data_IF_651215195193
#
_entry.id   IF_651215195193
#
_cell.length_a   1.000
_cell.length_b   1.000
_cell.length_c   1.000
_cell.angle_alpha   90.00
_cell.angle_beta   90.00
_cell.angle_gamma   90.00
#
_symmetry.space_group_name_H-M   'P 1'
#
loop_
_entity.id
_entity.type
_entity.pdbx_description
1 polymer ?
#
# COMPACT_ATOMS: atom_id res chain seq x y z
N UNK A 1 6.18 -22.10 17.45
CA UNK A 1 5.14 -21.16 17.31
C UNK A 1 4.42 -20.69 18.45
N UNK A 2 4.13 -19.43 17.97
CA UNK A 2 3.47 -17.71 18.64
C UNK A 2 2.53 -18.20 18.28
N UNK A 3 1.37 -17.80 19.37
CA UNK A 3 -0.34 -17.95 19.44
C UNK A 3 -0.47 -15.72 19.93
N UNK A 4 -1.11 -15.18 18.26
CA UNK A 4 -1.22 -13.85 18.86
C UNK A 4 -2.69 -14.15 18.46
N UNK A 5 -3.62 -13.06 19.54
CA UNK A 5 -4.85 -12.62 19.28
C UNK A 5 -4.89 -11.29 18.46
N UNK A 6 -5.68 -11.09 17.32
CA UNK A 6 -5.95 -9.69 16.51
C UNK A 6 -7.29 -9.58 17.03
N UNK A 7 -7.80 -8.41 16.84
CA UNK A 7 -8.87 -7.76 16.54
C UNK A 7 -9.10 -7.34 15.14
N UNK A 8 -10.67 -7.50 14.70
CA UNK A 8 -10.52 -7.59 13.11
C UNK A 8 -12.57 -7.13 13.58
N UNK A 9 -12.69 -5.79 12.41
CA UNK A 9 -14.03 -5.24 12.14
C UNK A 9 -15.06 -6.46 11.73
N UNK A 10 -15.79 -6.35 11.95
CA UNK A 10 -16.93 -8.06 12.02
C UNK A 10 -16.79 -7.95 10.42
N UNK A 11 -17.20 -6.80 9.59
CA UNK A 11 -17.24 -7.25 7.95
C UNK A 11 -16.04 -7.97 7.44
N UNK A 12 -14.87 -6.90 8.02
CA UNK A 12 -13.46 -7.83 7.33
C UNK A 12 -13.66 -9.56 7.68
N UNK A 13 -14.06 -9.89 9.15
CA UNK A 13 -14.16 -11.39 9.07
C UNK A 13 -14.89 -12.02 8.39
N UNK A 14 -16.13 -11.86 7.99
CA UNK A 14 -17.03 -12.10 7.50
C UNK A 14 -16.29 -12.39 5.88
N UNK A 15 -15.81 -11.44 5.32
CA UNK A 15 -14.78 -11.34 4.33
C UNK A 15 -13.83 -12.63 4.00
N UNK A 16 -13.01 -12.56 5.79
CA UNK A 16 -11.74 -13.71 5.54
C UNK A 16 -12.59 -15.31 5.29
N UNK A 17 -13.74 -15.09 6.03
CA UNK A 17 -14.76 -16.57 6.46
C UNK A 17 -15.12 -17.02 4.68
N UNK A 18 -15.40 -15.92 4.16
CA UNK A 18 -16.12 -15.88 3.03
C UNK A 18 -14.71 -16.97 1.87
N UNK A 19 -13.52 -16.02 2.43
CA UNK A 19 -12.49 -16.32 1.44
C UNK A 19 -11.66 -17.66 1.78
N UNK A 20 -11.52 -17.65 2.84
CA UNK A 20 -11.27 -19.71 3.38
C UNK A 20 -12.17 -20.34 2.53
N UNK A 21 -13.91 -19.94 3.08
CA UNK A 21 -14.55 -21.16 2.31
C UNK A 21 -14.14 -21.60 0.82
N UNK A 22 -14.41 -20.33 -0.26
CA UNK A 22 -14.19 -20.48 -1.60
C UNK A 22 -12.97 -20.71 -2.17
N UNK A 23 -11.92 -20.61 -1.32
CA UNK A 23 -10.22 -20.73 -1.92
C UNK A 23 -10.03 -22.37 -1.40
N UNK A 24 -10.19 -23.10 -0.31
CA UNK A 24 -10.31 -24.25 0.12
C UNK A 24 -9.09 -24.33 1.34
N UNK A 25 -9.20 -23.26 1.75
CA UNK A 25 -7.89 -22.64 2.89
C UNK A 25 -8.64 -23.98 4.03
N UNK A 26 -7.91 -24.10 5.14
CA UNK A 26 -8.18 -24.94 6.64
C UNK A 26 -8.78 -24.43 7.62
N UNK A 27 -8.82 -22.67 7.62
CA UNK A 27 -9.14 -21.62 8.58
C UNK A 27 -9.03 -20.47 8.32
N UNK A 28 -9.03 -19.78 9.02
CA UNK A 28 -8.79 -18.38 9.48
C UNK A 28 -7.10 -18.50 9.73
N UNK A 29 -6.94 -19.01 10.49
CA UNK A 29 -5.12 -18.81 10.77
C UNK A 29 -4.04 -19.17 9.67
N UNK A 30 -4.61 -20.43 8.47
CA UNK A 30 -3.82 -20.19 7.62
C UNK A 30 -4.16 -19.39 6.51
N UNK A 31 -5.60 -18.83 6.47
CA UNK A 31 -5.03 -17.63 5.35
C UNK A 31 -4.97 -16.27 5.82
N UNK A 32 -4.52 -15.92 7.17
CA UNK A 32 -4.45 -15.03 7.88
C UNK A 32 -2.75 -15.18 7.84
N UNK A 33 -2.00 -16.02 8.11
CA UNK A 33 -0.75 -16.48 7.78
C UNK A 33 -0.29 -15.85 6.53
N UNK A 34 -1.42 -16.60 5.13
CA UNK A 34 -1.08 -16.38 4.07
C UNK A 34 -0.75 -15.11 3.32
N UNK A 35 -1.61 -14.01 4.05
CA UNK A 35 -2.24 -13.25 3.73
C UNK A 35 -0.73 -12.05 4.52
N UNK A 36 -0.54 -12.24 5.27
CA UNK A 36 0.89 -11.97 6.27
C UNK A 36 2.07 -12.36 5.20
N UNK A 37 2.51 -12.80 5.06
CA UNK A 37 3.26 -13.59 3.93
C UNK A 37 3.63 -12.77 2.83
N UNK A 38 2.03 -12.51 2.15
CA UNK A 38 2.46 -11.81 0.89
C UNK A 38 2.40 -10.65 1.21
N UNK A 39 2.24 -10.08 2.24
CA UNK A 39 1.79 -8.31 2.67
C UNK A 39 3.45 -8.14 2.39
N UNK A 40 4.42 -8.83 3.99
CA UNK A 40 5.68 -8.63 4.04
C UNK A 40 6.77 -9.07 2.55
N UNK A 41 5.95 -9.83 1.93
CA UNK A 41 6.82 -10.12 0.96
C UNK A 41 6.66 -9.21 -0.37
N UNK A 42 6.08 -8.54 -0.15
CA UNK A 42 5.65 -7.36 -0.98
C UNK A 42 6.39 -6.25 -0.95
N UNK A 43 7.16 -5.79 -0.40
CA UNK A 43 8.54 -5.02 0.00
C UNK A 43 9.36 -5.94 -0.10
N UNK A 44 9.65 -7.01 0.34
CA UNK A 44 11.29 -7.78 0.37
C UNK A 44 11.54 -8.38 -0.96
N UNK A 45 10.68 -8.64 -2.35
CA UNK A 45 10.55 -9.05 -3.09
C UNK A 45 11.65 -7.89 -3.82
N UNK A 46 11.11 -6.92 -3.61
CA UNK A 46 11.75 -5.51 -4.66
C UNK A 46 12.73 -4.86 -3.89
N UNK A 47 13.23 -5.25 -2.75
CA UNK A 47 14.47 -5.07 -1.94
C UNK A 47 15.42 -5.58 -3.07
N UNK A 48 16.56 -4.87 -3.74
CA UNK A 48 17.66 -4.74 -4.03
C UNK A 48 18.30 -3.95 -3.86
N UNK A 49 19.80 -4.27 -3.23
CA UNK A 49 20.47 -2.92 -2.18
C UNK A 49 20.37 -1.49 -3.49
N UNK A 50 19.78 -0.06 -2.83
CA UNK A 50 20.18 0.42 -3.89
C UNK A 50 19.49 0.48 -5.54
N UNK A 51 18.79 -0.57 -5.65
CA UNK A 51 18.24 -0.07 -6.70
C UNK A 51 17.17 1.04 -6.60
N UNK A 52 16.76 1.72 -7.63
CA UNK A 52 15.36 2.96 -7.65
C UNK A 52 14.14 1.84 -8.17
N UNK A 53 12.89 2.22 -7.72
CA UNK A 53 11.65 1.29 -7.59
C UNK A 53 10.45 2.60 -7.52
N UNK A 54 9.85 2.39 -8.95
CA UNK A 54 8.51 2.74 -8.96
C UNK A 54 7.21 2.46 -7.85
N UNK A 55 7.00 3.11 -6.83
CA UNK A 55 5.73 3.46 -6.38
C UNK A 55 4.37 4.05 -6.37
N UNK A 56 3.31 3.57 -6.64
CA UNK A 56 2.22 4.34 -6.67
C UNK A 56 1.75 3.82 -5.30
N UNK A 57 1.08 5.37 -4.65
CA UNK A 57 0.21 5.21 -3.41
C UNK A 57 -0.85 5.98 -3.41
N UNK A 58 -1.97 5.86 -3.36
CA UNK A 58 -3.24 5.74 -3.44
C UNK A 58 -4.02 5.78 -1.95
N UNK A 59 -4.20 7.37 -1.95
CA UNK A 59 -4.50 7.59 -0.11
C UNK A 59 -6.40 8.31 -0.27
N UNK A 60 -7.08 7.79 0.42
CA UNK A 60 -8.48 8.73 0.61
C UNK A 60 -8.96 8.91 1.78
N UNK A 61 -9.56 10.13 1.55
CA UNK A 61 -10.23 10.46 2.85
C UNK A 61 -11.59 11.38 2.96
N UNK A 62 -12.18 12.05 3.37
CA UNK A 62 -13.11 12.34 3.61
C UNK A 62 -13.05 13.96 2.79
N UNK A 63 -14.37 13.99 2.00
CA UNK A 63 -14.97 15.14 1.24
C UNK A 63 -14.35 16.50 2.04
N UNK A 64 -13.78 17.84 2.11
CA UNK A 64 -14.01 18.76 2.89
C UNK A 64 -12.74 19.10 4.08
N UNK A 65 -12.04 17.97 4.39
CA UNK A 65 -10.78 17.52 4.99
C UNK A 65 -9.61 18.32 4.96
N UNK A 66 -9.79 20.25 5.12
CA UNK A 66 -8.24 20.57 4.73
C UNK A 66 -7.50 20.64 5.97
N UNK A 67 -7.42 19.80 6.84
CA UNK A 67 -6.35 19.39 7.67
C UNK A 67 -5.84 18.46 7.01
N UNK A 68 -6.47 17.13 6.65
CA UNK A 68 -5.97 16.26 6.19
C UNK A 68 -4.85 16.67 4.97
N UNK A 69 -5.57 17.31 4.01
CA UNK A 69 -4.95 17.38 2.70
C UNK A 69 -3.50 18.50 3.23
N UNK A 70 -3.69 19.53 3.98
CA UNK A 70 -2.12 19.65 4.27
C UNK A 70 -0.99 18.56 5.01
N UNK A 71 -1.76 18.05 5.62
CA UNK A 71 -0.46 17.25 6.36
C UNK A 71 0.01 16.47 5.03
N UNK A 72 -1.00 16.04 4.39
CA UNK A 72 -0.44 15.20 3.41
C UNK A 72 0.89 15.95 2.27
N UNK A 73 0.27 17.41 1.94
CA UNK A 73 0.78 18.54 1.01
C UNK A 73 2.73 18.49 2.27
N UNK A 74 2.37 18.34 3.44
CA UNK A 74 3.81 18.11 4.61
C UNK A 74 4.37 17.17 3.90
N UNK A 75 4.00 16.13 3.72
CA UNK A 75 4.95 14.54 3.66
C UNK A 75 5.28 15.11 2.56
N UNK A 76 4.27 15.11 1.07
CA UNK A 76 4.99 15.76 0.13
C UNK A 76 6.21 16.22 0.12
N UNK A 77 6.32 17.34 0.37
CA UNK A 77 7.37 18.10 0.70
C UNK A 77 8.74 17.90 1.34
N UNK A 78 8.58 17.06 2.67
CA UNK A 78 9.71 16.37 3.31
C UNK A 78 10.11 15.12 2.46
N UNK A 79 9.24 14.76 1.66
CA UNK A 79 9.95 13.34 0.39
C UNK A 79 10.12 14.03 -0.74
N UNK A 80 10.23 15.07 -1.35
CA UNK A 80 10.52 15.33 -2.50
C UNK A 80 11.19 15.08 -3.33
N UNK A 81 12.39 14.92 -2.39
CA UNK A 81 13.22 13.50 -3.56
C UNK A 81 12.65 12.40 -4.40
N UNK A 82 11.69 12.14 -3.88
CA UNK A 82 11.18 10.69 -4.51
C UNK A 82 9.63 11.19 -4.92
N UNK A 83 9.17 11.97 -4.41
CA UNK A 83 7.86 12.22 -5.59
C UNK A 83 8.07 12.81 -6.53
N UNK A 84 7.51 11.88 -7.66
CA UNK A 84 7.72 12.28 -9.38
C UNK A 84 6.28 13.08 -9.75
N UNK A 85 5.26 12.68 -9.09
CA UNK A 85 4.35 13.75 -9.02
C UNK A 85 3.27 13.10 -8.44
N UNK A 86 2.26 14.32 -7.95
CA UNK A 86 1.07 13.87 -7.29
C UNK A 86 -0.10 14.24 -8.10
N UNK A 87 -1.17 13.46 -7.70
CA UNK A 87 -2.96 13.70 -8.44
C UNK A 87 -3.94 13.76 -7.62
N UNK A 88 -4.54 15.02 -7.41
CA UNK A 88 -5.21 14.92 -6.37
C UNK A 88 -7.12 14.73 -7.24
N UNK A 89 -8.13 14.13 -7.01
CA UNK A 89 -9.23 13.62 -7.55
C UNK A 89 -10.56 13.43 -6.43
N UNK A 90 -11.71 13.37 -7.05
CA UNK A 90 -12.97 13.34 -6.01
C UNK A 90 -13.17 11.98 -6.32
N UNK A 91 -13.41 10.94 -5.27
CA UNK A 91 -14.63 10.06 -5.75
C UNK A 91 -15.92 10.02 -5.51
N UNK A 92 -16.63 10.09 -6.15
CA UNK A 92 -17.92 9.87 -5.49
C UNK A 92 -18.15 11.57 -4.92
N UNK A 93 -19.39 11.46 -4.23
CA UNK A 93 -19.54 13.19 -4.08
C UNK A 93 -19.03 13.61 -1.90
N UNK A 94 -18.21 12.29 -2.01
CA UNK A 94 -17.88 11.92 -0.35
C UNK A 94 -16.46 12.01 -0.31
N UNK A 95 -15.61 11.41 -0.79
CA UNK A 95 -14.19 11.25 -0.58
C UNK A 95 -13.32 11.79 -1.91
N UNK A 96 -12.37 12.47 -1.12
CA UNK A 96 -10.91 12.91 -1.92
C UNK A 96 -9.88 11.82 -2.24
N UNK A 97 -9.21 11.70 -3.25
CA UNK A 97 -8.34 11.01 -3.65
C UNK A 97 -6.94 11.57 -3.91
N UNK A 98 -5.78 11.19 -3.15
CA UNK A 98 -4.54 11.91 -3.51
C UNK A 98 -3.66 10.84 -4.05
N UNK A 99 -3.08 10.61 -5.50
CA UNK A 99 -2.76 9.80 -5.89
C UNK A 99 -1.35 10.48 -5.73
N UNK A 100 0.12 9.27 -5.18
CA UNK A 100 1.62 9.86 -5.48
C UNK A 100 2.08 8.78 -6.29
N UNK A 101 2.50 9.11 -7.54
CA UNK A 101 3.75 8.30 -7.86
C UNK A 101 5.13 8.54 -7.02
N UNK A 102 6.00 7.20 -6.80
CA UNK A 102 7.17 7.57 -6.11
C UNK A 102 8.21 6.91 -7.23
N UNK A 103 9.39 7.26 -6.95
CA UNK A 103 10.53 6.99 -7.66
C UNK A 103 11.84 7.04 -6.22
N UNK A 104 12.35 5.92 -5.98
CA UNK A 104 13.31 5.39 -5.16
C UNK A 104 14.06 4.54 -4.54
N UNK A 105 14.13 4.29 -3.82
CA UNK A 105 14.64 2.95 -2.95
C UNK A 105 13.93 2.59 -2.34
N UNK A 106 13.46 1.44 -1.97
CA UNK A 106 12.35 0.81 -0.52
C UNK A 106 12.41 1.51 0.52
N UNK A 107 13.75 1.30 0.88
CA UNK A 107 13.49 2.41 2.60
C UNK A 107 12.93 3.96 2.66
N UNK A 108 13.36 4.54 1.66
CA UNK A 108 12.70 5.78 1.00
C UNK A 108 10.97 6.08 1.12
N UNK A 109 10.71 4.78 -0.32
CA UNK A 109 9.16 4.48 0.05
C UNK A 109 7.92 4.22 0.98
N UNK A 110 9.34 3.20 1.67
CA UNK A 110 8.53 2.31 3.01
C UNK A 110 8.54 3.99 3.81
N UNK A 111 9.41 4.76 4.09
CA UNK A 111 9.37 6.01 4.80
C UNK A 111 7.94 6.95 4.25
N UNK A 112 7.97 7.26 2.84
CA UNK A 112 6.89 7.79 2.84
C UNK A 112 5.49 7.16 3.02
N UNK A 113 5.26 5.99 2.65
CA UNK A 113 4.06 5.46 2.45
C UNK A 113 3.88 5.23 4.33
N UNK A 114 4.64 4.98 5.43
CA UNK A 114 4.61 5.41 6.86
C UNK A 114 4.10 6.62 7.32
N UNK A 115 5.03 7.33 6.76
CA UNK A 115 4.43 9.13 7.30
C UNK A 115 2.93 9.58 6.82
N UNK A 116 2.62 8.46 5.66
CA UNK A 116 1.41 8.74 5.10
C UNK A 116 -0.07 8.27 6.12
N UNK A 117 0.14 7.07 6.09
CA UNK A 117 -0.10 6.27 7.25
C UNK A 117 -0.52 6.92 8.52
N UNK A 118 0.23 7.93 8.73
CA UNK A 118 0.58 8.61 10.22
C UNK A 118 -0.16 9.75 10.50
N UNK A 119 -0.61 10.19 9.07
CA UNK A 119 -1.81 11.31 9.13
C UNK A 119 -2.99 10.63 9.88
N UNK A 120 -3.68 11.30 10.31
CA UNK A 120 -5.17 11.06 11.20
C UNK A 120 -5.89 11.53 9.91
N UNK A 121 -7.00 10.82 10.29
CA UNK A 121 -8.27 10.79 9.52
C UNK A 121 -8.36 10.65 7.99
N UNK A 122 -6.82 9.81 7.68
CA UNK A 122 -6.78 8.93 6.72
C UNK A 122 -7.99 7.84 6.33
N UNK A 123 -8.40 7.28 5.66
CA UNK A 123 -9.40 6.26 5.61
C UNK A 123 -8.48 5.21 5.09
N UNK A 124 -7.94 5.39 3.75
CA UNK A 124 -7.31 4.29 3.22
C UNK A 124 -6.04 4.41 2.98
N UNK A 125 -4.88 3.45 2.61
CA UNK A 125 -3.46 3.86 1.80
C UNK A 125 -3.00 2.75 1.23
N UNK A 126 -3.10 2.57 0.16
CA UNK A 126 -2.87 1.27 -0.44
C UNK A 126 -1.57 1.91 -1.71
N UNK A 127 -0.73 1.25 -2.12
CA UNK A 127 0.38 1.21 -2.48
C UNK A 127 0.47 -0.02 -3.28
N UNK A 128 1.16 0.13 -4.40
CA UNK A 128 1.78 -1.07 -5.48
C UNK A 128 3.26 -0.36 -6.01
N UNK A 129 4.24 -1.67 -5.82
CA UNK A 129 5.66 -1.28 -6.06
C UNK A 129 5.79 -1.96 -7.05
N UNK A 130 6.56 -1.31 -8.22
CA UNK A 130 7.20 -2.04 -9.60
C UNK A 130 8.67 -1.97 -9.72
N UNK A 131 9.30 -2.80 -9.71
CA UNK A 131 10.82 -2.77 -9.81
C UNK A 131 10.78 -2.10 -11.11
N UNK A 132 12.13 -1.16 -10.95
CA UNK A 132 13.01 -0.52 -12.41
C UNK A 132 14.06 -1.17 -13.17
N UNK A 133 14.32 -2.70 -12.47
CA UNK A 133 15.45 -3.53 -12.60
C UNK A 133 15.08 -3.52 -14.25
N UNK A 134 16.13 -3.48 -14.72
CA UNK A 134 16.58 -4.18 -16.00
C UNK A 134 16.31 -5.64 -15.98
N UNK A 135 16.52 -6.48 -15.66
CA UNK A 135 16.05 -7.83 -15.54
C UNK A 135 14.13 -7.67 -15.21
N UNK A 136 13.92 -8.54 -15.98
CA UNK A 136 12.51 -8.61 -16.15
C UNK A 136 12.21 -10.20 -15.16
N UNK A 137 11.69 -10.84 -14.07
CA UNK A 137 11.65 -12.36 -14.01
C UNK A 137 11.35 -13.13 -15.06
N UNK A 138 11.94 -14.37 -15.11
CA UNK A 138 11.33 -15.11 -16.60
C UNK A 138 10.34 -15.61 -16.45
N UNK A 139 9.56 -15.09 -17.43
CA UNK A 139 8.08 -15.52 -18.03
C UNK A 139 7.21 -14.37 -17.76
N UNK A 140 8.08 -13.02 -17.43
CA UNK A 140 7.11 -11.59 -17.62
C UNK A 140 6.89 -11.38 -19.42
N UNK A 141 5.75 -11.08 -18.83
CA UNK A 141 5.05 -10.84 -20.50
C UNK A 141 5.60 -9.66 -21.22
N UNK A 142 6.36 -10.43 -22.17
CA UNK A 142 6.96 -9.49 -22.82
C UNK A 142 6.13 -9.11 -24.25
N UNK A 143 5.23 -8.00 -23.76
CA UNK A 143 4.07 -8.09 -24.72
C UNK A 143 4.55 -7.72 -26.06
N UNK A 144 4.33 -8.91 -26.79
CA UNK A 144 4.02 -7.96 -28.25
C UNK A 144 4.00 -6.77 -28.60
#
# INVERSE_FOLDING_TARGET
MGVVSISMPDSLLERVDAFVDEHGYSGRSEAVREGTRTLLEEFRKETVDGESQVCTVTVTFDYCQPAVQQRLTGVRHEHEAIVSTTTHTHAGDQYCVELFVLEGTTDAISAFVNAVRAVPDVRSVNYAITPLSEEFPAGSVQSP
#
